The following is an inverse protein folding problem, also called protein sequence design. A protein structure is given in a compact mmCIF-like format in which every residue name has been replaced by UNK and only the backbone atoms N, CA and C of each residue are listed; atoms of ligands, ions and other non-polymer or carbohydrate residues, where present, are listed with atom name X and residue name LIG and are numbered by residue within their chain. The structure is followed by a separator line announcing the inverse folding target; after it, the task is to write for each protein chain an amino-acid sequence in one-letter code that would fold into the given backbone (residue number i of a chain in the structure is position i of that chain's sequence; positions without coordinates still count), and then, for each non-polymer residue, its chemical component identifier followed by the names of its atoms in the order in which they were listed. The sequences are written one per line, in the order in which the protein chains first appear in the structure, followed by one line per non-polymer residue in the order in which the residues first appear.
data_IF_773908006838
#
_entry.id   IF_773908006838
#
_cell.length_a   1.000
_cell.length_b   1.000
_cell.length_c   1.000
_cell.angle_alpha   90.00
_cell.angle_beta   90.00
_cell.angle_gamma   90.00
#
_symmetry.space_group_name_H-M   'P 1'
#
loop_
_entity.id
_entity.type
_entity.pdbx_description
1 polymer ?
#
# COMPACT_ATOMS: atom_id res chain seq x y z
N UNK A 1 21.82 -2.94 -0.44
CA UNK A 1 21.01 -3.31 -1.81
C UNK A 1 19.49 -2.19 -1.38
N UNK A 2 19.39 -1.22 -2.30
CA UNK A 2 18.77 0.10 -1.88
C UNK A 2 17.66 -0.61 -1.21
N UNK A 3 17.58 0.14 -0.10
CA UNK A 3 16.50 0.40 1.00
C UNK A 3 15.45 1.28 0.57
N UNK A 4 15.77 2.12 -0.41
CA UNK A 4 14.74 3.66 -1.09
C UNK A 4 13.67 2.71 -2.06
N UNK A 5 14.54 1.45 -2.62
CA UNK A 5 13.35 0.92 -4.11
C UNK A 5 12.04 0.93 -3.19
N UNK A 6 12.32 -0.08 -1.67
CA UNK A 6 11.33 -0.42 -1.44
C UNK A 6 9.91 0.29 -0.81
N UNK A 7 10.83 1.22 -0.02
CA UNK A 7 10.45 2.54 0.51
C UNK A 7 9.28 3.42 -0.54
N UNK A 8 10.18 3.40 -1.93
CA UNK A 8 9.30 4.64 -2.63
C UNK A 8 8.23 3.54 -3.45
N UNK A 9 8.21 1.75 -3.49
CA UNK A 9 6.96 0.94 -4.19
C UNK A 9 6.08 0.95 -3.30
N UNK A 10 6.57 1.46 -2.09
CA UNK A 10 4.98 1.47 -0.94
C UNK A 10 4.53 3.11 -0.68
N UNK A 11 5.43 3.84 -1.08
CA UNK A 11 4.94 5.00 -1.42
C UNK A 11 3.80 5.44 -2.23
N UNK A 12 4.66 4.83 -3.71
CA UNK A 12 3.59 4.46 -5.00
C UNK A 12 2.68 3.95 -5.06
N UNK A 13 2.68 2.82 -3.93
CA UNK A 13 1.56 2.34 -3.43
C UNK A 13 0.46 3.07 -2.98
N UNK A 14 0.52 4.05 -2.00
CA UNK A 14 -0.19 4.69 -1.29
C UNK A 14 -0.72 5.84 -1.72
N UNK A 15 0.31 6.33 -2.73
CA UNK A 15 -0.10 7.49 -3.94
C UNK A 15 -1.23 7.10 -4.35
N UNK A 16 -0.81 6.34 -5.16
CA UNK A 16 -2.07 5.62 -6.61
C UNK A 16 -3.45 5.20 -5.63
N UNK A 17 -3.61 4.51 -4.15
CA UNK A 17 -4.84 4.10 -3.74
C UNK A 17 -5.54 5.42 -3.53
N UNK A 18 -4.80 6.82 -2.78
CA UNK A 18 -4.72 7.84 -2.38
C UNK A 18 -5.79 8.35 -3.34
N UNK A 19 -5.20 8.64 -4.94
CA UNK A 19 -5.46 9.12 -6.18
C UNK A 19 -6.57 8.30 -6.31
N UNK A 20 -6.63 6.88 -6.25
CA UNK A 20 -8.20 6.36 -6.82
C UNK A 20 -9.26 6.72 -5.75
N UNK A 21 -8.90 6.74 -4.78
CA UNK A 21 -10.44 6.82 -3.58
C UNK A 21 -10.60 8.70 -3.83
N UNK A 22 -9.26 9.29 -4.08
CA UNK A 22 -9.75 10.79 -3.95
C UNK A 22 -10.67 10.95 -5.48
N UNK A 23 -10.04 10.94 -6.48
CA UNK A 23 -10.37 10.69 -7.45
C UNK A 23 -12.18 10.06 -7.65
N UNK A 24 -12.72 8.81 -6.87
CA UNK A 24 -13.99 8.30 -6.84
C UNK A 24 -14.65 9.45 -5.91
N UNK A 25 -14.15 9.98 -4.88
CA UNK A 25 -14.78 11.01 -4.10
C UNK A 25 -15.21 12.30 -4.99
N UNK A 26 -14.22 13.32 -5.25
CA UNK A 26 -14.37 13.77 -6.46
C UNK A 26 -15.69 13.41 -7.51
N UNK A 27 -15.66 12.20 -8.07
CA UNK A 27 -16.69 11.77 -8.91
C UNK A 27 -17.93 11.64 -8.82
N UNK A 28 -18.02 11.27 -7.18
CA UNK A 28 -19.26 11.50 -6.49
C UNK A 28 -19.93 12.48 -6.23
N UNK A 29 -19.01 13.70 -6.19
CA UNK A 29 -19.39 15.34 -5.81
C UNK A 29 -19.15 15.51 -4.56
N UNK A 30 -18.25 14.74 -3.77
CA UNK A 30 -17.61 15.36 -2.50
C UNK A 30 -16.95 16.10 -2.75
N UNK A 31 -17.06 17.49 -2.71
CA UNK A 31 -16.24 18.58 -2.83
C UNK A 31 -15.63 19.19 -1.72
N UNK A 32 -14.53 18.72 -1.20
CA UNK A 32 -14.93 18.98 0.51
C UNK A 32 -13.44 18.30 0.57
N UNK A 33 -12.94 19.62 1.79
CA UNK A 33 -11.77 19.01 2.61
C UNK A 33 -11.82 17.77 2.90
N UNK A 34 -12.65 16.86 3.72
CA UNK A 34 -12.97 15.63 4.49
C UNK A 34 -12.52 14.98 3.32
N UNK A 35 -12.92 14.77 1.90
CA UNK A 35 -12.87 14.14 0.84
C UNK A 35 -10.99 13.42 0.61
N UNK A 36 -10.62 14.97 0.80
CA UNK A 36 -9.00 14.49 0.89
C UNK A 36 -8.24 14.06 1.89
N UNK A 37 -9.09 14.48 2.94
CA UNK A 37 -8.19 13.88 4.36
C UNK A 37 -9.17 12.04 4.14
N UNK A 38 -9.63 12.05 4.15
CA UNK A 38 -10.41 10.36 3.97
C UNK A 38 -9.82 9.28 2.73
N UNK A 39 -9.59 10.60 1.93
CA UNK A 39 -8.56 9.62 0.44
C UNK A 39 -7.38 9.41 0.59
N UNK A 40 -6.68 10.55 1.62
CA UNK A 40 -5.12 10.12 2.53
C UNK A 40 -4.99 8.50 3.35
N UNK A 41 -6.15 8.91 4.39
CA UNK A 41 -6.37 7.33 5.01
C UNK A 41 -6.89 6.22 4.47
N UNK A 42 -7.38 6.19 3.76
CA UNK A 42 -7.20 5.26 2.64
C UNK A 42 -6.44 4.64 1.67
N UNK A 43 -5.91 5.92 1.27
CA UNK A 43 -4.37 5.53 0.60
C UNK A 43 -3.56 4.80 1.36
N UNK A 44 -3.30 5.65 3.06
CA UNK A 44 -2.15 4.96 3.81
C UNK A 44 -3.13 3.35 4.67
N UNK A 45 -3.96 3.03 4.67
CA UNK A 45 -4.21 1.95 5.43
C UNK A 45 -4.42 0.77 4.32
N UNK A 46 -5.00 1.03 2.84
CA UNK A 46 -4.75 0.04 1.83
C UNK A 46 -3.56 -0.08 1.09
N UNK A 47 -2.92 1.02 1.23
CA UNK A 47 -1.14 1.49 -0.01
C UNK A 47 -0.28 0.63 0.44
N UNK A 48 -0.36 0.93 1.98
CA UNK A 48 0.78 0.37 2.77
C UNK A 48 0.62 -1.09 2.55
N UNK A 49 -0.23 -1.59 3.02
CA UNK A 49 -0.79 -3.65 2.78
C UNK A 49 -0.23 -4.10 1.27
N UNK A 50 -0.68 -3.49 0.72
CA UNK A 50 -0.32 -3.47 -1.16
C UNK A 50 1.24 -3.23 -1.55
N UNK A 51 1.79 -2.03 -1.05
CA UNK A 51 3.11 -1.95 -1.34
C UNK A 51 4.09 -2.92 -0.47
N UNK A 52 3.45 -3.68 0.59
CA UNK A 52 4.34 -4.72 1.00
C UNK A 52 3.73 -6.09 0.54
N UNK A 53 2.75 -6.48 -0.15
CA UNK A 53 2.55 -7.95 -0.30
C UNK A 53 3.19 -7.67 -2.07
N UNK A 54 3.06 -6.44 -2.43
CA UNK A 54 3.46 -6.65 -3.88
C UNK A 54 5.03 -6.37 -4.07
N UNK A 55 6.13 -6.50 -3.11
CA UNK A 55 7.67 -5.99 -2.66
C UNK A 55 7.67 -7.72 -2.24
N UNK A 56 6.88 -7.84 -1.79
CA UNK A 56 7.17 -9.86 -1.47
C UNK A 56 7.06 -10.68 -2.81
N UNK A 57 5.97 -10.02 -3.72
CA UNK A 57 6.13 -11.09 -4.70
C UNK A 57 7.06 -10.84 -6.16
N UNK A 58 7.48 -9.52 -5.86
CA UNK A 58 8.44 -8.77 -6.64
C UNK A 58 9.83 -9.26 -6.86
N UNK A 59 10.52 -9.85 -5.12
CA UNK A 59 11.28 -10.56 -4.78
C UNK A 59 11.09 -11.26 -3.91
N UNK A 60 10.77 -12.60 -4.13
CA UNK A 60 10.43 -14.08 -3.06
C UNK A 60 11.72 -14.63 -2.39
N UNK A 61 12.93 -14.30 -2.96
CA UNK A 61 13.92 -14.65 -2.83
C UNK A 61 14.97 -13.92 -2.23
N UNK A 62 14.85 -12.79 -1.75
CA UNK A 62 14.80 -11.75 -0.56
C UNK A 62 14.63 -11.58 0.19
N UNK A 63 12.96 -12.02 -0.24
CA UNK A 63 12.06 -11.97 1.23
C UNK A 63 12.42 -13.29 2.16
N UNK A 64 12.78 -14.15 2.32
CA UNK A 64 13.54 -15.41 2.83
C UNK A 64 14.40 -15.28 3.63
N UNK A 65 15.54 -13.95 3.65
CA UNK A 65 16.73 -13.63 4.29
C UNK A 65 16.58 -12.47 5.26
N UNK A 66 15.28 -11.97 5.02
CA UNK A 66 14.61 -10.45 6.06
C UNK A 66 13.42 -11.52 6.90
N UNK A 67 14.22 -12.23 7.60
CA UNK A 67 12.94 -13.73 8.55
C UNK A 67 11.84 -12.79 9.60
N UNK A 68 11.51 -11.29 9.38
CA UNK A 68 10.76 -10.39 9.96
C UNK A 68 9.08 -10.08 9.10
N UNK A 69 9.51 -10.03 7.44
CA UNK A 69 8.06 -10.30 6.82
C UNK A 69 7.14 -11.05 6.50
N UNK A 70 7.78 -12.58 7.02
CA UNK A 70 7.09 -13.79 6.47
C UNK A 70 6.48 -13.78 7.90
N UNK A 71 6.18 -13.35 8.95
CA UNK A 71 4.82 -13.38 9.59
C UNK A 71 3.82 -12.87 9.00
N UNK A 72 3.70 -11.22 8.56
CA UNK A 72 2.69 -10.90 7.83
C UNK A 72 2.16 -10.95 6.44
N UNK A 73 3.13 -11.76 5.93
CA UNK A 73 2.60 -12.25 4.53
C UNK A 73 2.09 -13.99 4.79
N UNK A 74 2.58 -14.65 5.63
CA UNK A 74 1.73 -15.75 6.16
C UNK A 74 0.23 -15.29 6.70
N UNK A 75 -0.18 -14.59 7.68
CA UNK A 75 -1.37 -13.93 8.11
C UNK A 75 -2.36 -13.61 7.21
N UNK A 76 -1.74 -12.99 6.09
CA UNK A 76 -2.80 -12.51 4.76
C UNK A 76 -3.09 -13.54 4.06
N UNK A 77 -1.88 -14.44 3.87
CA UNK A 77 -2.22 -15.49 2.88
C UNK A 77 -3.07 -16.62 3.35
N UNK A 78 -3.24 -16.25 4.86
CA UNK A 78 -4.11 -17.62 5.64
C UNK A 78 -5.54 -17.12 5.52
N UNK A 79 -5.20 -15.21 5.54
CA UNK A 79 -7.09 -14.86 5.22
C UNK A 79 -7.82 -14.45 3.60
N UNK A 80 -6.51 -14.60 3.15
CA UNK A 80 -7.45 -15.30 1.61
C UNK A 80 -7.65 -16.43 0.99
#
# INVERSE_FOLDING_TARGET
MLPWLRIFLVHLWVACVAGAALTAGLAMGYVGLATFVWAGVVGLVLGIPAGLLNWVWLRPNRSRQIGWTWPIAERIRQAA
#
